data_IF_167020580318
#
_entry.id   IF_167020580318
#
_cell.length_a   1.000
_cell.length_b   1.000
_cell.length_c   1.000
_cell.angle_alpha   90.00
_cell.angle_beta   90.00
_cell.angle_gamma   90.00
#
_symmetry.space_group_name_H-M   'P 1'
#
loop_
_entity.id
_entity.type
_entity.pdbx_description
1 polymer ?
#
# COMPACT_ATOMS: atom_id res chain seq x y z
N UNK A 1 10.10 -21.03 -13.30
CA UNK A 1 10.79 -20.03 -13.02
C UNK A 1 11.95 -20.32 -11.84
N UNK A 2 13.61 -19.99 -12.15
CA UNK A 2 14.64 -20.33 -11.55
C UNK A 2 14.65 -18.95 -10.26
N UNK A 3 14.24 -19.11 -9.19
CA UNK A 3 14.53 -18.36 -7.81
C UNK A 3 15.07 -18.78 -7.15
N UNK A 4 16.20 -17.94 -6.72
CA UNK A 4 17.21 -18.53 -5.55
C UNK A 4 16.37 -18.92 -4.70
N UNK A 5 16.35 -19.78 -3.81
CA UNK A 5 15.84 -20.39 -2.51
C UNK A 5 15.85 -19.74 -0.97
N UNK A 6 16.36 -18.12 -1.02
CA UNK A 6 16.54 -17.37 0.09
C UNK A 6 16.57 -15.73 -0.55
N UNK A 7 15.23 -15.11 -0.48
CA UNK A 7 15.74 -14.05 -0.53
C UNK A 7 15.30 -13.17 1.06
N UNK A 8 16.12 -12.98 1.85
CA UNK A 8 16.47 -12.60 3.00
C UNK A 8 15.99 -10.78 2.28
N UNK A 9 14.79 -10.48 2.43
CA UNK A 9 13.97 -9.09 2.12
C UNK A 9 13.83 -9.17 0.82
N UNK A 10 12.52 -8.67 0.23
CA UNK A 10 12.08 -7.36 -0.67
C UNK A 10 12.85 -6.01 -0.54
N UNK A 11 14.11 -5.83 -1.10
CA UNK A 11 14.47 -4.46 -0.99
C UNK A 11 13.81 -3.92 -2.05
N UNK A 12 13.94 -2.52 -1.67
CA UNK A 12 13.53 -1.38 -2.86
C UNK A 12 14.36 -1.75 -3.77
N UNK A 13 14.28 -2.11 -5.04
CA UNK A 13 14.54 -1.43 -6.56
C UNK A 13 15.11 -0.50 -6.69
N UNK A 14 16.09 0.19 -6.25
CA UNK A 14 16.78 1.24 -6.86
C UNK A 14 17.25 1.89 -7.90
N UNK A 15 17.20 1.29 -8.92
CA UNK A 15 17.53 1.13 -9.85
C UNK A 15 16.26 1.60 -10.64
N UNK A 16 15.34 1.00 -10.57
CA UNK A 16 13.81 1.34 -11.40
C UNK A 16 13.03 2.16 -10.06
N UNK A 17 13.16 2.46 -9.18
CA UNK A 17 12.05 3.45 -8.40
C UNK A 17 12.50 5.03 -8.90
N UNK A 18 11.26 5.11 -9.00
CA UNK A 18 11.25 6.93 -9.69
C UNK A 18 11.17 7.86 -8.42
N UNK A 19 10.07 7.36 -7.23
CA UNK A 19 9.68 8.18 -6.11
C UNK A 19 9.84 7.16 -4.93
N UNK A 20 10.70 7.79 -4.00
CA UNK A 20 11.09 6.96 -3.04
C UNK A 20 10.47 7.77 -1.81
N UNK A 21 9.59 7.26 -0.80
CA UNK A 21 9.10 7.69 0.89
C UNK A 21 10.27 6.62 1.62
N UNK A 22 11.12 7.18 2.60
CA UNK A 22 11.65 6.31 3.52
C UNK A 22 10.75 7.05 5.00
N UNK A 23 10.22 6.29 5.53
CA UNK A 23 8.94 6.52 6.44
C UNK A 23 9.67 5.87 7.75
N UNK A 24 10.43 5.98 8.50
CA UNK A 24 11.17 5.91 9.39
C UNK A 24 12.44 5.04 9.50
N UNK A 25 12.40 5.05 7.96
CA UNK A 25 13.91 3.87 7.63
C UNK A 25 15.32 5.14 7.35
N UNK A 26 16.23 4.62 7.60
CA UNK A 26 17.50 5.52 7.87
C UNK A 26 17.98 4.69 7.22
N UNK A 27 18.24 4.52 5.68
CA UNK A 27 19.30 3.62 4.65
C UNK A 27 20.43 4.41 4.70
N UNK A 28 20.92 5.82 4.98
CA UNK A 28 22.26 6.16 5.28
C UNK A 28 23.23 5.45 6.56
N UNK A 29 22.02 4.50 7.85
CA UNK A 29 23.15 4.53 9.11
C UNK A 29 22.20 3.08 9.64
N UNK A 30 21.20 2.59 9.51
CA UNK A 30 20.56 1.75 9.74
C UNK A 30 19.96 0.27 8.91
N UNK A 31 19.83 0.59 7.50
CA UNK A 31 19.33 -0.67 6.80
C UNK A 31 20.13 -1.56 6.66
N UNK A 32 19.76 -2.81 6.28
CA UNK A 32 20.66 -4.04 5.87
C UNK A 32 21.02 -4.41 4.71
N UNK A 33 21.83 -4.48 4.19
CA UNK A 33 23.41 -4.71 4.54
C UNK A 33 23.89 -3.12 4.42
N UNK A 34 23.26 -1.95 5.11
CA UNK A 34 24.05 -0.82 5.57
C UNK A 34 24.12 -0.03 4.25
N UNK A 35 25.73 0.46 4.55
CA UNK A 35 26.57 1.52 3.25
C UNK A 35 25.87 0.95 1.93
N UNK A 36 25.63 -0.83 1.59
CA UNK A 36 25.77 -0.75 0.22
C UNK A 36 24.25 -0.86 -0.18
N UNK A 37 23.30 -0.22 0.88
CA UNK A 37 22.42 0.31 0.12
C UNK A 37 22.12 1.48 -0.15
N UNK A 38 22.88 2.62 0.49
CA UNK A 38 22.84 3.42 0.71
C UNK A 38 23.74 4.07 -0.43
N UNK A 39 24.82 3.16 -1.09
CA UNK A 39 25.58 3.13 -2.61
C UNK A 39 24.73 2.80 -3.70
N UNK A 40 23.49 1.80 -3.75
CA UNK A 40 22.35 1.77 -4.22
C UNK A 40 21.87 3.09 -4.68
N UNK A 41 20.91 2.90 -3.49
CA UNK A 41 20.55 4.39 -3.70
C UNK A 41 21.14 5.68 -4.70
N UNK A 42 22.51 5.77 -4.25
CA UNK A 42 23.21 7.15 -4.38
C UNK A 42 23.50 6.33 -6.39
N UNK A 43 24.49 5.43 -6.44
CA UNK A 43 24.28 5.33 -8.08
C UNK A 43 23.25 4.92 -8.64
N UNK A 44 22.05 4.06 -8.25
CA UNK A 44 21.31 3.80 -9.57
C UNK A 44 20.42 4.46 -9.21
N UNK A 45 19.38 4.97 -7.85
CA UNK A 45 17.79 5.81 -8.02
C UNK A 45 18.59 7.11 -8.73
N UNK A 46 20.15 8.08 -7.87
CA UNK A 46 20.14 9.11 -8.25
C UNK A 46 21.27 9.61 -9.52
N UNK A 47 21.39 8.59 -9.95
CA UNK A 47 22.81 8.90 -10.74
C UNK A 47 22.60 8.11 -12.27
N UNK A 48 22.60 6.34 -12.47
CA UNK A 48 22.94 5.84 -13.25
C UNK A 48 21.36 5.64 -13.87
N UNK A 49 20.44 5.12 -13.07
CA UNK A 49 19.24 4.39 -13.49
C UNK A 49 18.77 4.81 -14.60
N UNK A 50 17.13 4.30 -14.87
CA UNK A 50 16.71 5.23 -15.90
C UNK A 50 15.97 6.19 -15.70
N UNK A 51 15.39 6.19 -14.82
CA UNK A 51 14.21 6.99 -14.64
C UNK A 51 15.08 8.17 -13.62
N UNK A 52 16.28 7.94 -13.02
CA UNK A 52 17.23 9.14 -12.07
C UNK A 52 16.84 10.36 -12.23
N UNK A 53 16.68 11.19 -13.85
CA UNK A 53 16.77 12.54 -13.80
C UNK A 53 15.12 13.05 -13.08
N UNK A 54 14.72 11.84 -13.05
CA UNK A 54 13.17 11.88 -12.34
C UNK A 54 12.97 11.99 -11.18
N UNK A 55 14.05 10.63 -9.85
CA UNK A 55 14.03 10.68 -9.18
C UNK A 55 13.69 11.63 -7.84
N UNK A 56 12.63 11.23 -7.09
CA UNK A 56 12.50 12.41 -5.97
C UNK A 56 12.20 11.09 -4.61
N UNK A 57 13.32 11.63 -3.61
CA UNK A 57 13.31 11.22 -2.50
C UNK A 57 12.64 12.05 -0.91
N UNK A 58 12.04 10.82 -0.26
CA UNK A 58 11.12 12.03 0.45
C UNK A 58 11.52 11.00 1.69
N UNK A 59 12.28 11.83 2.92
CA UNK A 59 11.97 10.89 4.26
C UNK A 59 11.26 11.75 5.16
N UNK A 60 10.12 10.75 5.26
CA UNK A 60 9.37 11.18 6.77
C UNK A 60 9.97 10.52 8.47
N UNK A 61 10.19 11.70 8.86
CA UNK A 61 11.45 11.31 10.15
C UNK A 61 11.52 12.25 11.33
N UNK A 62 11.52 12.22 12.55
CA UNK A 62 11.02 13.30 13.28
C UNK A 62 12.41 14.23 13.44
N UNK A 63 13.53 13.42 12.53
CA UNK A 63 14.95 14.39 12.97
C UNK A 63 15.46 14.43 11.83
N UNK A 64 16.12 15.19 11.48
CA UNK A 64 16.54 15.59 10.32
C UNK A 64 17.98 14.28 10.01
N UNK A 65 17.75 13.35 9.53
CA UNK A 65 18.32 12.20 9.35
C UNK A 65 19.71 12.72 8.10
N UNK A 66 20.88 11.59 8.02
CA UNK A 66 21.87 11.68 6.96
C UNK A 66 21.41 11.61 5.61
N UNK A 67 20.18 10.46 6.35
CA UNK A 67 19.02 10.25 4.94
C UNK A 67 18.58 11.98 4.34
N UNK A 68 17.73 12.32 5.29
CA UNK A 68 17.27 13.70 5.10
C UNK A 68 17.98 14.40 4.19
N UNK A 69 19.73 14.83 4.47
CA UNK A 69 20.34 15.29 3.94
C UNK A 69 20.50 14.64 2.77
N UNK A 70 21.02 13.40 2.29
CA UNK A 70 21.57 12.84 0.89
C UNK A 70 19.80 12.76 0.37
N UNK A 71 18.41 13.47 1.00
CA UNK A 71 17.57 13.31 0.28
C UNK A 71 17.12 14.49 -1.01
N UNK A 72 17.64 15.85 0.30
CA UNK A 72 17.83 17.62 -0.06
C UNK A 72 19.39 18.13 -0.71
N UNK A 73 19.75 17.54 -1.16
CA UNK A 73 21.36 18.10 -1.04
C UNK A 73 21.54 18.32 -2.72
N UNK A 74 20.50 17.80 -3.67
CA UNK A 74 20.51 18.12 -4.92
C UNK A 74 19.13 19.20 -4.94
N UNK A 75 18.29 19.35 -4.05
CA UNK A 75 17.19 20.53 -4.06
C UNK A 75 15.37 19.79 -5.00
N UNK A 76 15.84 17.73 -4.97
CA UNK A 76 15.01 17.27 -5.62
C UNK A 76 13.97 16.75 -4.55
N UNK A 77 14.96 16.21 -3.59
CA UNK A 77 14.14 15.39 -2.53
C UNK A 77 13.60 16.41 -1.61
N UNK A 78 12.76 15.62 -0.75
CA UNK A 78 12.21 16.42 0.33
C UNK A 78 12.59 15.89 2.20
N UNK A 79 12.26 16.53 3.11
CA UNK A 79 12.10 16.22 4.57
C UNK A 79 10.89 16.14 5.08
N UNK A 80 10.16 15.47 5.50
CA UNK A 80 8.87 16.06 6.11
C UNK A 80 9.33 15.96 7.61
N UNK A 81 9.44 16.70 8.37
CA UNK A 81 9.86 16.62 10.26
C UNK A 81 8.01 15.58 10.69
N UNK A 82 8.54 14.55 10.76
CA UNK A 82 6.96 14.15 11.36
C UNK A 82 6.92 13.88 12.70
N UNK A 83 6.33 14.21 13.47
CA UNK A 83 5.88 14.19 15.03
C UNK A 83 5.66 12.35 15.53
N UNK A 84 6.94 12.64 16.38
CA UNK A 84 7.58 11.01 16.83
C UNK A 84 5.83 10.19 16.97
N UNK A 85 6.12 9.31 16.35
CA UNK A 85 4.69 7.98 17.24
C UNK A 85 3.78 8.39 15.97
N UNK A 86 3.61 8.94 15.35
CA UNK A 86 2.28 9.74 14.09
C UNK A 86 2.62 9.09 12.29
N UNK A 87 3.68 8.41 12.39
CA UNK A 87 3.59 7.88 10.68
C UNK A 87 2.57 6.96 10.36
N UNK A 88 1.67 6.27 11.13
CA UNK A 88 0.39 5.65 11.28
C UNK A 88 -0.90 6.84 11.01
N UNK A 89 -0.48 7.74 11.37
CA UNK A 89 -1.96 8.83 10.54
C UNK A 89 -1.20 9.45 8.79
N UNK A 90 0.03 9.52 9.40
CA UNK A 90 0.18 9.97 8.02
C UNK A 90 0.44 9.05 6.71
N UNK A 91 0.33 7.67 6.85
CA UNK A 91 -0.33 6.69 6.06
C UNK A 91 -1.57 6.65 5.65
N UNK A 92 -2.04 6.41 6.90
CA UNK A 92 -3.58 6.52 6.93
C UNK A 92 -3.90 7.81 6.25
N UNK A 93 -3.67 9.06 6.74
CA UNK A 93 -4.33 10.17 5.57
C UNK A 93 -3.55 10.01 3.67
N UNK A 94 -2.80 9.54 3.80
CA UNK A 94 -2.14 9.14 1.95
C UNK A 94 -3.44 7.85 1.38
N UNK A 95 -3.49 7.25 2.28
CA UNK A 95 -4.86 5.86 2.09
C UNK A 95 -6.08 6.64 2.01
N UNK A 96 -6.69 7.53 2.32
CA UNK A 96 -7.58 8.35 2.38
C UNK A 96 -7.41 8.85 1.51
N UNK A 97 -6.70 9.93 1.56
CA UNK A 97 -6.81 10.47 -0.32
C UNK A 97 -6.66 9.85 -1.46
N UNK A 98 -6.01 8.58 -1.02
CA UNK A 98 -5.83 7.95 -2.35
C UNK A 98 -7.19 7.35 -2.57
N UNK A 99 -8.10 6.73 -2.05
CA UNK A 99 -9.49 6.21 -1.96
C UNK A 99 -10.22 7.60 -2.28
N UNK A 100 -10.27 8.63 -1.85
CA UNK A 100 -11.01 9.57 -2.01
C UNK A 100 -10.82 9.73 -3.40
N UNK A 101 -9.77 10.16 -4.01
CA UNK A 101 -9.67 10.80 -5.36
C UNK A 101 -9.22 9.23 -6.43
N UNK A 102 -9.84 7.86 -5.88
CA UNK A 102 -9.62 6.88 -6.83
C UNK A 102 -8.50 6.49 -7.50
N UNK A 103 -7.22 7.12 -6.96
CA UNK A 103 -5.69 6.79 -7.14
C UNK A 103 -5.30 5.72 -6.93
N UNK A 104 -5.58 4.43 -6.73
CA UNK A 104 -5.72 2.72 -7.00
C UNK A 104 -5.44 2.76 -7.98
N UNK A 105 -5.11 1.02 -7.99
CA UNK A 105 -5.06 -0.07 -9.04
C UNK A 105 -6.21 -0.62 -8.79
N UNK A 106 -7.65 -0.14 -9.36
CA UNK A 106 -8.81 -0.98 -9.01
C UNK A 106 -8.97 -2.05 -9.51
N UNK A 107 -7.96 -2.71 -11.17
CA UNK A 107 -8.18 -3.83 -11.71
C UNK A 107 -7.18 -4.74 -11.23
N UNK A 108 -6.04 -4.51 -10.20
CA UNK A 108 -5.50 -5.16 -9.33
C UNK A 108 -6.16 -5.72 -7.83
N UNK A 109 -6.69 -4.55 -7.38
CA UNK A 109 -7.45 -4.72 -6.13
C UNK A 109 -8.83 -5.68 -6.27
N UNK A 110 -9.10 -5.76 -7.24
CA UNK A 110 -10.44 -6.99 -7.57
C UNK A 110 -10.15 -8.15 -8.16
N UNK A 111 -8.67 -8.74 -7.92
CA UNK A 111 -8.15 -9.78 -8.71
C UNK A 111 -8.28 -11.06 -7.22
N UNK A 112 -9.05 -12.04 -6.99
CA UNK A 112 -9.44 -12.42 -5.87
C UNK A 112 -8.31 -14.04 -5.06
N UNK A 113 -8.03 -14.85 -6.32
CA UNK A 113 -7.15 -15.83 -6.24
C UNK A 113 -6.02 -15.84 -7.48
N UNK A 114 -5.11 -16.77 -7.21
CA UNK A 114 -3.93 -17.20 -8.36
C UNK A 114 -3.90 -16.98 -9.60
N UNK A 115 -5.61 -17.91 -9.94
CA UNK A 115 -5.86 -18.01 -11.34
C UNK A 115 -5.92 -16.52 -11.98
N UNK A 116 -6.86 -15.98 -11.48
CA UNK A 116 -6.82 -14.92 -11.87
C UNK A 116 -5.61 -13.48 -12.08
N UNK A 117 -5.11 -14.17 -11.02
CA UNK A 117 -3.61 -13.07 -11.30
C UNK A 117 -2.46 -13.19 -11.99
N UNK A 118 -2.38 -15.39 -12.34
CA UNK A 118 -1.34 -15.56 -13.30
C UNK A 118 -2.37 -14.95 -14.96
N UNK A 119 -4.12 -15.35 -15.16
CA UNK A 119 -4.20 -14.52 -16.15
C UNK A 119 -4.26 -12.90 -16.91
N UNK A 120 -4.47 -12.19 -15.91
CA UNK A 120 -3.60 -10.63 -15.70
C UNK A 120 -2.50 -10.58 -15.84
N UNK A 121 -1.61 -11.37 -15.41
CA UNK A 121 -0.04 -11.43 -15.77
C UNK A 121 0.61 -10.60 -14.57
N UNK A 122 -0.49 -11.11 -13.09
CA UNK A 122 0.46 -10.43 -11.94
C UNK A 122 0.74 -11.86 -11.45
N UNK A 123 1.29 -11.71 -10.36
CA UNK A 123 2.53 -12.37 -9.31
C UNK A 123 1.77 -12.95 -8.55
N UNK A 124 0.78 -11.78 -7.71
CA UNK A 124 0.26 -12.02 -6.56
C UNK A 124 -1.22 -11.35 -6.73
N UNK A 125 -1.71 -11.48 -5.33
CA UNK A 125 -3.35 -10.87 -5.29
C UNK A 125 -3.42 -10.78 -3.95
N UNK A 126 -4.65 -9.77 -3.54
CA UNK A 126 -4.80 -9.35 -2.06
C UNK A 126 -6.33 -9.99 -1.75
N UNK A 127 -6.47 -9.55 -0.41
CA UNK A 127 -7.75 -10.45 0.10
C UNK A 127 -8.71 -9.22 0.04
N UNK A 128 -8.47 -8.03 -0.63
CA UNK A 128 -9.46 -7.14 -0.86
C UNK A 128 -11.33 -6.55 -1.16
N UNK A 129 -10.88 -8.29 -1.61
CA UNK A 129 -12.14 -8.71 -2.46
C UNK A 129 -13.09 -9.23 -1.73
N UNK A 130 -12.66 -9.92 -0.47
CA UNK A 130 -13.23 -11.01 0.65
C UNK A 130 -14.05 -10.55 1.38
N UNK A 131 -15.09 -11.38 1.64
CA UNK A 131 -16.10 -10.84 2.89
C UNK A 131 -15.50 -10.73 4.58
N UNK A 132 -16.00 -10.05 4.95
CA UNK A 132 -15.63 -10.05 6.55
C UNK A 132 -16.77 -9.36 7.20
N UNK A 133 -17.12 -10.04 7.91
CA UNK A 133 -18.42 -10.31 8.82
C UNK A 133 -18.16 -8.57 9.62
N UNK A 134 -19.59 -7.84 9.81
CA UNK A 134 -19.23 -6.47 10.95
C UNK A 134 -19.71 -6.63 12.33
N UNK A 135 -20.03 -8.16 12.84
CA UNK A 135 -20.07 -8.49 13.89
C UNK A 135 -18.82 -8.55 14.71
N UNK A 136 -19.13 -8.37 15.97
CA UNK A 136 -17.56 -8.65 16.52
C UNK A 136 -17.75 -9.76 17.25
N UNK A 137 -16.50 -10.96 17.34
CA UNK A 137 -15.08 -10.55 16.66
C UNK A 137 -15.06 -10.72 14.86
N UNK A 138 -15.04 -9.69 14.52
CA UNK A 138 -14.98 -9.93 12.77
C UNK A 138 -13.88 -10.71 12.63
N UNK A 139 -14.50 -11.45 11.89
CA UNK A 139 -14.01 -12.55 10.96
C UNK A 139 -14.46 -12.88 9.50
N UNK A 140 -13.64 -13.34 8.53
CA UNK A 140 -13.63 -13.68 7.35
C UNK A 140 -14.99 -14.62 7.27
N UNK A 141 -15.88 -14.56 6.26
CA UNK A 141 -16.89 -15.25 5.97
C UNK A 141 -16.53 -16.89 5.51
N UNK A 142 -16.84 -17.80 5.89
CA UNK A 142 -16.51 -19.05 5.48
C UNK A 142 -17.58 -19.41 4.30
N UNK A 143 -17.19 -20.20 3.95
CA UNK A 143 -18.31 -21.10 2.71
C UNK A 143 -19.15 -21.92 2.84
N UNK A 144 -18.98 -22.67 4.11
CA UNK A 144 -20.06 -23.32 5.48
C UNK A 144 -21.05 -21.92 5.50
N UNK A 145 -20.64 -20.70 6.10
CA UNK A 145 -21.49 -19.94 6.48
C UNK A 145 -22.01 -19.48 5.78
N UNK A 146 -21.68 -19.30 4.40
CA UNK A 146 -22.25 -19.16 3.28
C UNK A 146 -23.36 -20.03 2.38
N UNK A 147 -23.07 -21.13 3.00
CA UNK A 147 -24.04 -22.16 1.92
C UNK A 147 -23.25 -22.76 1.14
N UNK A 148 -21.85 -22.65 0.67
CA UNK A 148 -20.85 -23.27 -0.40
C UNK A 148 -20.73 -24.49 0.18
N UNK A 149 -20.60 -25.25 1.35
CA UNK A 149 -20.11 -26.28 1.56
C UNK A 149 -18.63 -26.19 2.11
N UNK A 150 -17.40 -26.23 1.85
CA UNK A 150 -16.29 -25.76 2.06
C UNK A 150 -15.98 -24.57 2.80
N UNK A 151 -15.20 -24.87 3.92
CA UNK A 151 -15.26 -23.76 4.62
C UNK A 151 -13.52 -23.36 4.38
N UNK A 152 -13.64 -22.18 3.34
CA UNK A 152 -12.46 -21.06 3.05
C UNK A 152 -13.10 -20.01 2.60
N UNK A 153 -12.36 -19.13 2.18
CA UNK A 153 -12.70 -17.69 1.97
C UNK A 153 -13.87 -17.32 0.86
N UNK A 154 -14.90 -16.54 1.02
CA UNK A 154 -15.99 -16.17 0.28
C UNK A 154 -15.74 -14.69 -0.07
N UNK A 155 -16.09 -14.58 -1.67
CA UNK A 155 -15.34 -13.43 -2.73
C UNK A 155 -17.47 -12.94 -2.97
N UNK A 156 -17.54 -11.67 -3.59
CA UNK A 156 -18.74 -11.44 -4.50
C UNK A 156 -18.47 -11.21 -5.93
N UNK A 157 -18.80 -12.39 -7.33
CA UNK A 157 -18.82 -12.12 -8.47
C UNK A 157 -20.40 -11.81 -8.63
N UNK A 158 -20.37 -10.29 -9.24
CA UNK A 158 -22.22 -9.68 -9.85
C UNK A 158 -23.26 -9.81 -8.59
N UNK A 159 -22.45 -9.74 -7.63
CA UNK A 159 -22.98 -9.90 -6.24
C UNK A 159 -23.44 -11.18 -5.65
N UNK A 160 -22.88 -12.49 -6.55
CA UNK A 160 -23.20 -13.44 -5.97
C UNK A 160 -22.02 -13.86 -4.71
N UNK A 161 -22.43 -14.68 -3.80
CA UNK A 161 -21.63 -15.46 -2.78
C UNK A 161 -20.79 -16.30 -3.85
N UNK A 162 -20.01 -16.29 -3.63
CA UNK A 162 -18.73 -17.45 -4.47
C UNK A 162 -17.52 -17.95 -3.71
N UNK A 163 -17.23 -19.09 -3.73
CA UNK A 163 -15.81 -19.58 -3.38
C UNK A 163 -14.81 -19.12 -3.95
N UNK A 164 -13.44 -18.06 -2.93
CA UNK A 164 -12.90 -17.23 -3.81
C UNK A 164 -11.80 -18.24 -4.85
N UNK A 165 -11.56 -19.27 -4.67
CA UNK A 165 -10.91 -20.35 -5.82
C UNK A 165 -11.38 -20.54 -7.06
N UNK A 166 -12.93 -20.63 -7.02
CA UNK A 166 -14.06 -20.41 -8.03
C UNK A 166 -13.95 -19.16 -9.24
N UNK A 167 -13.53 -18.48 -8.48
CA UNK A 167 -14.22 -17.09 -8.98
C UNK A 167 -12.76 -17.59 -10.21
N UNK A 168 -13.66 -17.20 -11.68
CA UNK A 168 -12.97 -17.44 -13.02
C UNK A 168 -12.44 -15.94 -13.39
N UNK A 169 -12.56 -14.71 -13.29
CA UNK A 169 -12.65 -13.57 -13.36
C UNK A 169 -12.85 -12.54 -11.87
N UNK A 170 -12.85 -11.15 -12.19
CA UNK A 170 -13.09 -9.75 -11.27
C UNK A 170 -13.89 -10.22 -10.16
N UNK A 171 -13.46 -10.34 -8.84
CA UNK A 171 -14.82 -10.06 -7.64
C UNK A 171 -14.85 -8.60 -7.76
N UNK A 172 -16.16 -8.19 -7.04
CA UNK A 172 -16.48 -6.65 -6.43
C UNK A 172 -15.55 -6.60 -5.35
N UNK A 173 -15.33 -5.50 -5.50
CA UNK A 173 -14.44 -4.38 -4.69
C UNK A 173 -15.10 -4.39 -3.73
N UNK A 174 -16.17 -3.23 -3.91
CA UNK A 174 -16.69 -1.79 -2.95
C UNK A 174 -18.13 -2.61 -2.52
N UNK A 175 -18.22 -3.52 -2.25
CA UNK A 175 -19.63 -4.43 -1.47
C UNK A 175 -19.70 -5.04 -0.42
N UNK A 176 -20.77 -5.27 -0.32
CA UNK A 176 -21.75 -5.47 1.15
C UNK A 176 -22.61 -6.84 0.53
N UNK A 177 -22.75 -7.86 1.18
CA UNK A 177 -24.00 -8.57 1.60
C UNK A 177 -24.14 -8.65 2.81
N UNK A 178 -25.73 -9.01 2.74
CA UNK A 178 -26.44 -9.94 3.78
C UNK A 178 -26.64 -11.34 4.27
N UNK A 179 -26.37 -12.15 4.64
CA UNK A 179 -26.55 -13.85 4.57
C UNK A 179 -26.84 -14.15 6.21
N UNK A 180 -28.01 -15.10 6.22
CA UNK A 180 -28.67 -15.37 7.36
C UNK A 180 -28.59 -14.47 8.52
N UNK A 181 -28.89 -13.21 8.22
CA UNK A 181 -29.61 -11.67 9.13
C UNK A 181 -28.06 -11.40 9.97
N UNK A 182 -26.61 -11.58 9.32
CA UNK A 182 -25.13 -10.94 9.49
C UNK A 182 -24.74 -10.39 8.09
N UNK A 183 -24.48 -9.04 8.42
CA UNK A 183 -23.84 -8.09 7.35
C UNK A 183 -22.46 -8.49 7.08
N UNK A 184 -22.21 -8.89 5.70
CA UNK A 184 -21.02 -8.64 5.56
C UNK A 184 -20.12 -7.51 4.64
N UNK A 185 -19.03 -7.29 4.67
CA UNK A 185 -18.76 -6.21 4.13
C UNK A 185 -17.20 -6.78 2.88
N UNK A 186 -16.56 -6.10 1.99
CA UNK A 186 -15.40 -6.56 1.30
C UNK A 186 -14.55 -6.36 1.81
N UNK A 187 -13.13 -6.24 2.03
CA UNK A 187 -11.95 -5.76 3.23
C UNK A 187 -11.73 -4.30 2.58
N UNK A 188 -12.18 -4.23 1.52
CA UNK A 188 -11.86 -2.71 0.78
C UNK A 188 -12.78 -1.88 0.76
N UNK A 189 -14.36 -1.98 1.39
CA UNK A 189 -15.05 -1.41 1.83
C UNK A 189 -14.66 -1.10 3.29
N UNK A 190 -14.23 -2.05 4.43
CA UNK A 190 -13.98 -2.00 5.83
C UNK A 190 -13.40 -0.74 5.53
N UNK A 191 -11.57 -0.83 5.06
CA UNK A 191 -10.68 -0.36 5.12
C UNK A 191 -11.10 1.45 4.20
N UNK A 192 -12.20 1.62 3.57
CA UNK A 192 -12.77 2.71 2.95
C UNK A 192 -13.04 3.18 4.07
N UNK A 193 -14.12 3.13 5.04
CA UNK A 193 -14.81 3.02 5.54
C UNK A 193 -13.92 3.62 7.32
N UNK A 194 -13.12 2.84 7.48
CA UNK A 194 -11.90 3.06 8.32
C UNK A 194 -11.15 4.53 7.79
N UNK A 195 -10.77 4.68 7.01
CA UNK A 195 -10.11 5.72 5.96
C UNK A 195 -10.61 6.99 6.44
N UNK A 196 -11.93 6.48 6.15
CA UNK A 196 -12.89 7.96 5.83
C UNK A 196 -12.95 8.23 7.51
N UNK A 197 -12.56 8.06 8.68
CA UNK A 197 -13.18 8.06 10.10
C UNK A 197 -11.88 9.45 10.60
N UNK A 198 -11.22 9.57 9.66
CA UNK A 198 -10.42 10.74 9.81
C UNK A 198 -10.25 11.59 8.37
N UNK A 199 -10.06 12.55 8.65
CA UNK A 199 -9.50 14.02 7.84
C UNK A 199 -8.73 13.81 7.60
N UNK A 200 -7.62 14.63 6.19
CA UNK A 200 -6.54 14.78 6.01
C UNK A 200 -6.12 15.64 6.76
N UNK A 201 -6.86 17.16 7.04
CA UNK A 201 -6.36 18.02 8.57
C UNK A 201 -6.35 17.74 9.57
N UNK A 202 -6.65 16.15 10.16
CA UNK A 202 -7.00 15.86 11.43
C UNK A 202 -5.56 14.89 11.54
N UNK A 203 -5.58 14.31 10.54
CA UNK A 203 -3.95 13.34 9.77
C UNK A 203 -3.04 14.46 10.11
N UNK A 204 -2.84 15.27 9.29
CA UNK A 204 -2.13 16.59 9.33
C UNK A 204 -1.70 17.05 10.53
N UNK A 205 -2.42 17.17 11.63
CA UNK A 205 -2.51 18.01 12.30
C UNK A 205 -2.03 17.25 13.94
N UNK A 206 -2.21 15.88 13.83
CA UNK A 206 -1.83 14.65 14.63
C UNK A 206 0.09 14.62 14.42
N UNK A 207 0.24 14.72 13.07
CA UNK A 207 1.24 14.88 12.37
C UNK A 207 2.43 15.54 12.83
N UNK A 208 1.82 16.92 13.20
CA UNK A 208 2.55 18.15 13.31
C UNK A 208 3.41 18.98 11.79
N UNK A 209 2.57 18.41 10.71
CA UNK A 209 3.29 18.93 9.37
C UNK A 209 2.41 19.98 8.71
N UNK A 210 2.78 21.00 8.18
CA UNK A 210 1.93 21.80 6.94
C UNK A 210 0.85 20.78 6.06
N UNK A 211 -0.44 22.04 6.61
CA UNK A 211 -1.97 21.41 5.61
C UNK A 211 -1.32 21.09 3.97
N UNK A 212 -1.87 20.15 3.49
CA UNK A 212 -1.67 19.86 2.30
C UNK A 212 -0.40 18.88 1.71
N UNK A 213 0.26 18.86 3.02
CA UNK A 213 1.44 17.73 2.88
C UNK A 213 1.42 16.67 2.32
N UNK A 214 0.18 15.51 3.05
CA UNK A 214 0.14 14.38 3.03
C UNK A 214 -0.56 14.45 1.28
N UNK A 215 -1.61 15.13 0.94
CA UNK A 215 -2.48 14.98 -0.12
C UNK A 215 -1.46 14.92 -1.04
N UNK A 216 -0.26 16.26 -0.81
CA UNK A 216 0.77 16.26 -2.38
C UNK A 216 1.54 15.16 -2.19
N UNK A 217 2.52 14.63 -0.80
CA UNK A 217 2.81 13.37 -1.23
C UNK A 217 2.30 12.17 -1.75
N UNK A 218 1.01 11.91 -1.59
CA UNK A 218 -0.05 11.05 -2.13
C UNK A 218 -0.45 11.19 -3.68
N UNK A 219 -0.40 12.39 -4.01
CA UNK A 219 -0.68 12.72 -5.49
C UNK A 219 0.75 12.59 -6.15
N UNK A 220 1.93 12.85 -5.74
CA UNK A 220 3.12 12.76 -6.37
C UNK A 220 3.59 10.82 -6.17
N UNK A 221 3.17 10.47 -5.29
CA UNK A 221 3.45 8.97 -5.76
C UNK A 221 2.82 8.26 -5.51
N UNK A 222 1.13 8.54 -6.15
CA UNK A 222 0.28 7.96 -7.03
C UNK A 222 0.53 8.35 -8.40
N UNK A 223 1.40 9.23 -8.86
CA UNK A 223 1.58 9.73 -10.50
C UNK A 223 2.85 9.20 -10.90
N UNK A 224 3.71 8.73 -10.00
CA UNK A 224 5.56 8.38 -10.10
C UNK A 224 5.24 6.46 -10.78
N UNK A 225 6.09 6.32 -11.26
CA UNK A 225 5.75 5.24 -12.68
C UNK A 225 6.11 3.51 -11.93
N UNK A 226 7.08 4.07 -10.93
CA UNK A 226 7.82 2.84 -10.13
C UNK A 226 7.77 3.56 -8.27
N UNK A 227 6.73 3.78 -7.71
CA UNK A 227 6.92 4.47 -5.93
C UNK A 227 7.08 3.29 -5.75
N UNK A 228 7.86 3.90 -4.35
CA UNK A 228 8.02 2.46 -3.26
C UNK A 228 7.96 3.28 -1.68
N UNK A 229 7.40 2.50 -1.07
CA UNK A 229 7.75 3.34 0.44
C UNK A 229 8.67 1.86 1.02
N UNK A 230 9.35 2.20 1.74
CA UNK A 230 10.03 1.79 2.61
C UNK A 230 10.08 2.56 4.30
#
# INVERSE_FOLDING_TARGET
MNLPPYEIGNYCDYEHCDYLISVGSNITQADYPMQTRTRYLQKFAKRTGPDAKKFKHVVVDPRFSNAAAKATHNGVGEWVPLKPASDGYFLLGMIQWILANNRFKKEYLTIPNELVAKEKGYRTWTDMTYLVGITEPRTFLSGKNAGLGQSDYVVLVNGKPTMFQEATGKADLDASITIKGVEYKTVFRLLKERAAEKSLAECEAVCDIPAGTIARLAGEFTSAKRPVIE
#
